data_IF_276989070661
#
_entry.id   IF_276989070661
#
_cell.length_a   1.000
_cell.length_b   1.000
_cell.length_c   1.000
_cell.angle_alpha   90.00
_cell.angle_beta   90.00
_cell.angle_gamma   90.00
#
_symmetry.space_group_name_H-M   'P 1'
#
loop_
_entity.id
_entity.type
_entity.pdbx_description
1 polymer ?
#
# COMPACT_ATOMS: atom_id res chain seq x y z
N UNK A 1 21.83 0.51 3.72
CA UNK A 1 20.75 1.23 3.79
C UNK A 1 19.22 0.20 3.84
N UNK A 2 18.60 0.47 4.81
CA UNK A 2 17.43 -0.64 5.03
C UNK A 2 16.01 -0.15 4.03
N UNK A 3 15.32 -1.00 3.36
CA UNK A 3 14.72 -0.66 2.28
C UNK A 3 13.11 -1.17 3.12
N UNK A 4 12.31 -0.50 3.26
CA UNK A 4 10.62 -1.06 3.10
C UNK A 4 10.13 -0.69 1.94
N UNK A 5 9.33 -1.62 1.77
CA UNK A 5 8.21 -1.92 0.74
C UNK A 5 6.43 -1.83 1.54
N UNK A 6 5.88 -1.13 0.78
CA UNK A 6 4.48 -1.08 1.69
C UNK A 6 3.87 -1.34 0.31
N UNK A 7 2.12 -1.43 0.31
CA UNK A 7 1.33 -1.34 -0.81
C UNK A 7 -0.04 -1.13 -0.60
N UNK A 8 -0.54 -0.61 -1.51
CA UNK A 8 -1.97 -0.51 -1.25
C UNK A 8 -2.56 0.65 -2.37
N UNK A 9 -3.96 1.15 -2.09
CA UNK A 9 -4.50 1.67 -2.70
C UNK A 9 -4.69 3.24 -2.54
N UNK A 10 -4.43 3.39 -1.38
CA UNK A 10 -4.27 4.96 -0.91
C UNK A 10 -5.31 5.58 -1.28
N UNK A 11 -6.62 5.01 -2.00
CA UNK A 11 -8.04 5.90 -2.15
C UNK A 11 -8.25 6.68 -0.73
N UNK A 12 -8.89 7.70 -1.03
CA UNK A 12 -9.59 9.00 0.00
C UNK A 12 -8.63 9.07 1.34
N UNK A 13 -7.71 9.56 0.95
CA UNK A 13 -6.54 9.64 2.56
C UNK A 13 -7.14 10.03 3.73
N UNK A 14 -6.90 9.66 4.68
CA UNK A 14 -7.63 9.58 5.92
C UNK A 14 -6.37 8.90 7.04
N UNK A 15 -6.62 9.63 8.26
CA UNK A 15 -5.58 9.25 9.65
C UNK A 15 -5.44 7.54 9.87
N UNK A 16 -5.56 6.95 9.35
CA UNK A 16 -5.29 5.44 8.92
C UNK A 16 -4.27 5.05 8.40
N UNK A 17 -4.22 5.56 7.54
CA UNK A 17 -3.01 5.92 6.33
C UNK A 17 -1.67 6.68 6.68
N UNK A 18 -1.51 7.40 7.39
CA UNK A 18 -1.05 8.75 7.86
C UNK A 18 -0.09 7.45 8.94
N UNK A 19 -1.13 6.92 10.06
CA UNK A 19 -0.44 6.02 11.16
C UNK A 19 0.15 4.85 10.19
N UNK A 20 -0.15 4.53 9.20
CA UNK A 20 0.06 2.89 8.82
C UNK A 20 1.60 3.51 7.71
N UNK A 21 1.79 4.41 7.24
CA UNK A 21 3.05 4.50 7.19
C UNK A 21 3.90 5.03 7.28
N UNK A 22 3.74 6.05 9.04
CA UNK A 22 4.50 6.40 10.37
C UNK A 22 5.07 4.84 10.30
N UNK A 23 4.03 4.07 10.80
CA UNK A 23 4.69 2.71 11.55
C UNK A 23 5.78 1.89 10.61
N UNK A 24 5.22 2.09 9.36
CA UNK A 24 5.84 1.23 8.03
C UNK A 24 7.19 1.90 8.28
N UNK A 25 7.56 3.37 8.46
CA UNK A 25 9.03 4.07 8.49
C UNK A 25 10.01 3.36 9.14
N UNK A 26 9.18 2.88 10.52
CA UNK A 26 9.67 2.54 11.94
C UNK A 26 11.09 1.23 11.54
N UNK A 27 10.33 0.43 10.47
CA UNK A 27 11.03 -0.84 9.68
C UNK A 27 12.03 -0.65 8.81
N UNK A 28 12.70 0.77 8.71
CA UNK A 28 13.75 0.75 7.93
C UNK A 28 14.21 2.61 7.56
N UNK A 29 15.46 2.80 6.75
CA UNK A 29 15.42 4.24 6.46
C UNK A 29 15.00 4.28 4.94
N UNK A 30 14.38 3.54 4.54
CA UNK A 30 14.09 3.97 3.16
C UNK A 30 12.91 3.27 3.00
N UNK A 31 11.53 4.11 2.56
CA UNK A 31 10.09 3.41 2.46
C UNK A 31 9.90 3.98 1.34
N UNK A 32 9.83 3.07 0.29
CA UNK A 32 9.03 2.66 -1.58
C UNK A 32 7.26 2.43 -0.99
N UNK A 33 6.74 3.34 -1.39
CA UNK A 33 4.98 2.72 -1.65
C UNK A 33 4.76 2.68 -2.88
N UNK A 34 4.30 1.21 -3.26
CA UNK A 34 3.66 0.91 -4.33
C UNK A 34 2.24 1.42 -4.10
N UNK A 35 1.90 1.87 -5.17
CA UNK A 35 0.40 2.48 -5.04
C UNK A 35 -0.20 1.37 -6.35
N UNK A 36 -1.76 0.92 -6.11
CA UNK A 36 -2.36 -0.32 -6.44
C UNK A 36 -2.75 0.66 -7.74
N UNK A 37 -2.72 0.07 -9.17
CA UNK A 37 -3.36 0.61 -10.11
C UNK A 37 -4.63 0.54 -10.18
N UNK A 38 -5.36 1.20 -11.14
CA UNK A 38 -6.55 1.34 -11.52
C UNK A 38 -7.31 0.19 -11.84
N UNK A 39 -6.77 -0.40 -13.00
CA UNK A 39 -7.22 -1.49 -13.60
C UNK A 39 -7.15 -2.56 -12.62
N UNK A 40 -6.13 -2.80 -11.93
CA UNK A 40 -5.74 -4.04 -10.78
C UNK A 40 -6.89 -3.91 -9.52
N UNK A 41 -7.52 -3.20 -9.07
CA UNK A 41 -8.46 -2.15 -8.14
C UNK A 41 -9.51 -2.99 -8.71
N UNK A 42 -10.89 -2.40 -9.95
CA UNK A 42 -11.49 -2.81 -10.68
C UNK A 42 -11.86 -4.03 -10.96
N UNK A 43 -9.92 -4.90 -11.26
CA UNK A 43 -10.74 -6.66 -11.14
C UNK A 43 -10.48 -7.71 -10.16
N UNK A 44 -9.82 -7.23 -8.72
CA UNK A 44 -9.78 -7.63 -7.54
C UNK A 44 -10.80 -7.19 -6.54
N UNK A 45 -10.70 -5.67 -6.62
CA UNK A 45 -12.20 -5.24 -5.54
C UNK A 45 -13.52 -4.79 -6.09
N UNK A 46 -13.10 -5.08 -7.37
CA UNK A 46 -14.95 -4.51 -7.96
C UNK A 46 -15.16 -3.48 -7.92
N UNK A 47 -14.26 -2.45 -7.51
CA UNK A 47 -14.43 -0.60 -7.35
C UNK A 47 -13.31 -0.49 -8.32
N UNK A 48 -14.38 0.97 -8.28
CA UNK A 48 -13.33 2.53 -9.04
C UNK A 48 -12.75 3.41 -7.91
N UNK A 49 -11.98 3.36 -7.76
CA UNK A 49 -11.17 4.33 -7.35
C UNK A 49 -12.24 5.86 -7.32
N UNK A 50 -11.43 6.93 -6.33
CA UNK A 50 -12.45 8.31 -6.02
C UNK A 50 -10.98 8.97 -7.21
N UNK A 51 -10.18 8.62 -6.76
CA UNK A 51 -8.65 9.01 -7.51
C UNK A 51 -8.29 8.26 -8.48
N UNK A 52 -7.62 8.82 -9.77
CA UNK A 52 -6.91 7.45 -10.67
C UNK A 52 -5.41 7.38 -10.01
N UNK A 53 -5.30 6.56 -10.68
CA UNK A 53 -3.61 6.02 -9.81
C UNK A 53 -2.56 7.00 -10.39
N UNK A 54 -2.59 7.72 -10.88
CA UNK A 54 -1.89 9.16 -11.15
C UNK A 54 -1.93 9.96 -9.84
N UNK A 55 -3.04 10.53 -9.52
CA UNK A 55 -3.54 11.37 -8.33
C UNK A 55 -3.23 10.41 -7.22
N UNK A 56 -3.56 9.23 -7.19
CA UNK A 56 -3.17 8.49 -5.81
C UNK A 56 -1.42 8.49 -5.56
N UNK A 57 -1.13 8.71 -6.75
CA UNK A 57 0.68 8.68 -6.71
C UNK A 57 0.92 9.76 -6.19
N UNK A 58 0.73 10.74 -6.79
CA UNK A 58 1.12 12.23 -6.14
C UNK A 58 0.66 12.50 -4.84
N UNK A 59 -0.21 12.11 -4.87
CA UNK A 59 -0.73 12.71 -3.32
C UNK A 59 0.25 11.41 -2.36
N UNK A 60 0.16 10.18 -2.35
CA UNK A 60 1.36 9.21 -1.62
C UNK A 60 3.14 9.70 -1.80
N UNK A 61 3.10 10.24 -3.27
CA UNK A 61 4.29 10.92 -2.95
C UNK A 61 4.69 12.19 -2.47
N UNK A 62 4.03 12.72 -1.84
CA UNK A 62 3.99 13.54 -1.43
C UNK A 62 3.87 13.68 0.57
N UNK A 63 3.39 12.34 1.09
CA UNK A 63 3.73 11.94 2.22
C UNK A 63 4.89 11.91 3.01
N UNK A 64 4.89 12.78 4.20
CA UNK A 64 6.36 12.77 4.87
C UNK A 64 7.20 12.21 5.05
N UNK A 65 6.64 10.29 5.15
CA UNK A 65 7.01 9.43 5.73
C UNK A 65 7.64 8.65 4.28
N UNK A 66 7.26 9.04 2.99
CA UNK A 66 7.29 8.17 1.70
C UNK A 66 8.59 8.79 1.09
N UNK A 67 9.65 7.88 1.33
CA UNK A 67 11.03 8.33 0.65
C UNK A 67 10.69 8.66 -1.34
N UNK A 68 10.40 7.34 -1.81
CA UNK A 68 9.15 7.29 -2.58
C UNK A 68 8.01 6.69 -2.78
N UNK A 69 7.19 6.82 -4.14
CA UNK A 69 6.13 6.08 -4.67
C UNK A 69 6.15 5.64 -6.26
N UNK A 70 5.87 4.59 -6.31
CA UNK A 70 5.99 4.10 -7.88
C UNK A 70 4.47 3.32 -7.79
N UNK A 71 3.71 3.56 -9.44
CA UNK A 71 3.00 2.02 -9.55
C UNK A 71 2.99 0.73 -9.39
N UNK A 72 2.30 0.07 -9.02
CA UNK A 72 2.28 -1.64 -8.89
C UNK A 72 2.33 -1.98 -10.36
N UNK A 73 2.60 -3.21 -10.40
CA UNK A 73 2.38 -3.82 -11.87
C UNK A 73 0.46 -3.90 -12.11
N UNK A 74 0.39 -3.95 -13.36
CA UNK A 74 -0.86 -4.10 -13.95
C UNK A 74 -1.92 -5.22 -13.77
N UNK A 75 -1.18 -6.49 -13.86
CA UNK A 75 -1.94 -8.22 -13.26
C UNK A 75 -1.26 -8.60 -12.39
N UNK A 76 -1.56 -9.63 -11.62
CA UNK A 76 -1.04 -10.53 -10.53
C UNK A 76 0.36 -10.49 -10.49
N UNK A 77 1.29 -9.76 -10.97
CA UNK A 77 2.66 -10.04 -11.10
C UNK A 77 2.91 -9.25 -9.81
N UNK A 78 4.41 -9.20 -9.45
CA UNK A 78 5.04 -9.22 -8.47
C UNK A 78 6.65 -8.84 -8.98
N UNK A 79 6.86 -8.76 -10.38
CA UNK A 79 7.59 -7.76 -10.96
C UNK A 79 8.42 -6.41 -10.46
N UNK A 80 7.58 -5.21 -9.77
CA UNK A 80 7.85 -4.49 -8.47
C UNK A 80 8.71 -4.78 -7.37
N UNK A 81 8.80 -6.33 -7.06
CA UNK A 81 9.34 -6.47 -5.91
C UNK A 81 10.67 -6.71 -6.49
N UNK A 82 10.72 -7.99 -7.25
CA UNK A 82 11.77 -8.25 -7.97
C UNK A 82 12.70 -6.86 -8.91
N UNK A 83 12.20 -5.97 -9.03
CA UNK A 83 12.80 -4.31 -9.05
C UNK A 83 13.33 -3.96 -7.92
N UNK A 84 12.44 -3.42 -6.55
CA UNK A 84 12.58 -3.06 -5.71
C UNK A 84 13.46 -3.80 -4.36
N UNK A 85 13.47 -4.68 -4.71
CA UNK A 85 14.10 -6.01 -3.47
C UNK A 85 14.25 -5.59 -2.43
N UNK A 86 12.93 -5.22 -2.10
CA UNK A 86 12.71 -4.65 -0.19
C UNK A 86 13.48 -5.61 0.60
N UNK A 87 14.05 -5.05 2.24
CA UNK A 87 14.42 -5.92 2.71
C UNK A 87 13.40 -6.44 3.65
N UNK A 88 12.23 -5.46 3.93
CA UNK A 88 10.85 -5.37 4.76
C UNK A 88 9.65 -5.72 4.18
N UNK A 89 8.72 -5.86 3.59
CA UNK A 89 7.61 -5.65 3.56
C UNK A 89 6.66 -5.71 4.30
N UNK A 90 5.90 -4.25 4.21
CA UNK A 90 4.93 -3.52 5.76
C UNK A 90 3.72 -4.57 5.01
N UNK A 91 2.70 -5.15 5.53
CA UNK A 91 1.02 -5.29 5.07
C UNK A 91 -0.12 -4.52 6.09
N UNK A 92 -0.90 -4.08 5.77
CA UNK A 92 -1.85 -3.65 6.26
C UNK A 92 -2.71 -4.58 7.03
N UNK A 93 -3.60 -4.56 7.86
CA UNK A 93 -4.43 -5.32 8.94
C UNK A 93 -5.22 -6.57 7.75
N UNK A 94 -5.44 -5.76 6.71
CA UNK A 94 -6.92 -6.21 5.82
C UNK A 94 -5.72 -6.93 4.86
N UNK A 95 -4.72 -6.92 5.07
CA UNK A 95 -4.08 -7.50 3.48
C UNK A 95 -3.38 -9.44 4.33
N UNK A 96 -3.39 -9.93 3.36
CA UNK A 96 -3.11 -11.32 3.45
C UNK A 96 -1.58 -12.22 3.17
N UNK A 97 -1.12 -12.12 4.31
CA UNK A 97 0.49 -13.08 3.86
C UNK A 97 0.47 -13.68 2.88
N UNK A 98 -0.46 -14.26 1.99
CA UNK A 98 -0.52 -15.70 1.69
C UNK A 98 -0.01 -14.77 0.38
N UNK A 99 -0.27 -13.70 0.08
CA UNK A 99 -0.64 -12.92 -1.41
C UNK A 99 0.82 -13.09 -1.90
N UNK A 100 2.01 -12.86 -0.90
CA UNK A 100 3.27 -12.92 -1.04
C UNK A 100 3.95 -14.24 -1.00
N UNK A 101 3.17 -15.54 -0.85
CA UNK A 101 3.44 -16.56 -1.46
C UNK A 101 3.55 -17.01 -2.79
N UNK A 102 2.34 -16.73 -3.82
CA UNK A 102 2.27 -16.46 -5.04
C UNK A 102 3.20 -15.84 -5.80
N UNK A 103 4.36 -15.08 -5.12
CA UNK A 103 5.13 -14.27 -5.11
C UNK A 103 6.88 -14.80 -6.02
N UNK A 104 7.02 -15.84 -5.83
CA UNK A 104 7.90 -16.85 -5.90
C UNK A 104 8.87 -15.96 -6.13
N UNK A 105 9.49 -15.26 -5.07
CA UNK A 105 10.27 -14.32 -4.64
C UNK A 105 11.75 -15.44 -4.76
N UNK A 106 12.82 -15.02 -4.97
CA UNK A 106 14.48 -15.45 -5.00
C UNK A 106 15.03 -15.23 -4.02
N UNK A 107 14.27 -14.33 -2.79
CA UNK A 107 14.61 -13.67 -1.70
C UNK A 107 13.57 -13.52 -0.63
N UNK A 108 14.00 -13.88 0.55
CA UNK A 108 13.20 -13.85 1.71
C UNK A 108 13.06 -12.31 2.49
N UNK A 109 12.36 -11.49 2.25
CA UNK A 109 11.93 -10.09 3.14
C UNK A 109 11.26 -10.63 4.12
N UNK A 110 11.87 -9.96 5.30
CA UNK A 110 10.61 -10.16 6.46
C UNK A 110 9.30 -9.30 6.68
N UNK A 111 8.58 -10.19 6.75
CA UNK A 111 7.50 -9.80 6.52
C UNK A 111 6.33 -9.51 8.13
N UNK A 112 5.55 -8.17 7.84
CA UNK A 112 5.58 -7.29 9.40
C UNK A 112 4.07 -7.11 8.66
N UNK A 113 3.15 -7.25 9.35
CA UNK A 113 1.69 -6.89 9.47
C UNK A 113 1.20 -5.35 10.80
N UNK A 114 0.89 -4.24 9.84
CA UNK A 114 0.92 -2.99 11.17
C UNK A 114 -0.90 -2.98 11.37
N UNK A 115 -0.69 -3.18 12.76
CA UNK A 115 -2.28 -2.58 13.21
C UNK A 115 -2.68 -1.71 12.62
N UNK A 116 -4.44 -2.08 12.49
CA UNK A 116 -4.99 -0.58 11.64
C UNK A 116 -4.95 0.41 13.02
N UNK A 117 -5.19 1.93 12.85
CA UNK A 117 -5.29 2.97 13.53
C UNK A 117 -6.90 3.09 13.64
N UNK A 118 -7.49 2.67 15.03
CA UNK A 118 -9.34 3.46 14.62
C UNK A 118 -9.62 2.55 13.70
N UNK A 119 -9.88 1.41 13.62
CA UNK A 119 -10.62 1.15 12.03
C UNK A 119 -12.04 1.22 11.91
N UNK A 120 -12.56 1.42 13.14
CA UNK A 120 -14.24 1.37 13.01
C UNK A 120 -14.51 2.78 12.55
N UNK A 121 -13.12 3.80 12.72
CA UNK A 121 -13.59 4.94 12.22
C UNK A 121 -13.29 5.63 11.27
N UNK A 122 -12.01 4.91 10.92
CA UNK A 122 -10.85 5.68 9.77
C UNK A 122 -10.66 4.53 8.74
N UNK A 123 -11.62 4.16 8.08
CA UNK A 123 -11.46 3.38 6.99
C UNK A 123 -11.84 4.17 5.20
N UNK A 124 -11.69 3.75 4.20
CA UNK A 124 -12.09 4.44 2.98
C UNK A 124 -13.62 3.53 2.95
N UNK A 125 -13.64 2.73 3.21
CA UNK A 125 -15.31 2.31 3.16
C UNK A 125 -15.96 3.02 3.79
N UNK A 126 -15.50 3.45 5.21
CA UNK A 126 -16.34 4.25 6.05
C UNK A 126 -16.61 5.86 5.87
N UNK A 127 -15.71 6.00 4.97
CA UNK A 127 -15.51 7.78 4.99
C UNK A 127 -16.72 7.40 3.34
N UNK A 128 -16.64 6.67 2.57
CA UNK A 128 -17.27 6.70 1.44
C UNK A 128 -18.86 7.09 1.88
N UNK A 129 -19.31 5.69 2.77
CA UNK A 129 -20.48 5.85 3.62
C UNK A 129 -20.95 7.28 3.78
N UNK A 130 -20.14 8.18 4.39
CA UNK A 130 -20.72 9.78 4.35
C UNK A 130 -20.34 10.66 3.59
N UNK A 131 -19.73 10.50 2.13
CA UNK A 131 -19.62 11.29 1.37
C UNK A 131 -21.08 11.13 0.06
N UNK A 132 -21.46 9.85 0.47
CA UNK A 132 -22.60 9.36 -0.71
C UNK A 132 -24.19 9.46 -0.36
N UNK A 133 -24.10 9.90 1.03
CA UNK A 133 -25.77 10.24 1.90
C UNK A 133 -25.55 12.28 1.05
#
# INVERSE_FOLDING_TARGET
MKRVVAFGVFDLLHPGHLYFLEQTKKYGTHLTVVVTRDARVRQEKKHKPFFNERERLEIVSAMKWVDRAVLGDRAGEWNVLMRLKPDVICLGYDQKREWLERSQLQYQPRIVQIKPWQARKYSSTVLKWHLLR
#
